data_IF_129715539869
#
_entry.id   IF_129715539869
#
_cell.length_a   1.000
_cell.length_b   1.000
_cell.length_c   1.000
_cell.angle_alpha   90.00
_cell.angle_beta   90.00
_cell.angle_gamma   90.00
#
_symmetry.space_group_name_H-M   'P 1'
#
loop_
_entity.id
_entity.type
_entity.pdbx_description
1 polymer ?
#
# COMPACT_ATOMS: atom_id res chain seq x y z
N UNK A 1 -1.85 -4.99 37.78
CA UNK A 1 -1.61 -3.92 36.82
C UNK A 1 -1.16 -3.96 36.01
N UNK A 2 -1.91 -3.85 35.06
CA UNK A 2 -3.25 -2.77 34.63
C UNK A 2 -3.20 -3.06 32.60
N UNK A 3 -2.89 -4.66 32.43
CA UNK A 3 -2.61 -4.76 30.57
C UNK A 3 -3.57 -5.47 30.26
N UNK A 4 -5.27 -5.43 30.51
CA UNK A 4 -6.57 -5.76 30.75
C UNK A 4 -7.28 -4.66 30.17
N UNK A 5 -7.93 -4.44 29.30
CA UNK A 5 -9.38 -3.60 28.86
C UNK A 5 -9.07 -1.85 28.81
N UNK A 6 -8.25 -1.56 27.78
CA UNK A 6 -8.86 -0.52 26.57
C UNK A 6 -9.03 -0.97 25.24
N UNK A 7 -10.03 -1.80 25.34
CA UNK A 7 -11.64 -1.16 24.75
C UNK A 7 -11.49 -1.23 23.40
N UNK A 8 -11.92 -2.32 22.88
CA UNK A 8 -12.93 -2.31 21.83
C UNK A 8 -14.31 -1.36 22.18
N UNK A 9 -14.15 -0.04 21.73
CA UNK A 9 -14.98 0.80 20.94
C UNK A 9 -14.70 1.26 20.08
N UNK A 10 -15.21 0.85 18.62
CA UNK A 10 -15.02 1.37 17.43
C UNK A 10 -16.01 2.58 17.06
N UNK A 11 -16.31 3.67 17.09
CA UNK A 11 -17.22 4.29 16.34
C UNK A 11 -17.37 4.72 15.17
N UNK A 12 -18.25 4.26 14.43
CA UNK A 12 -18.15 4.69 12.80
C UNK A 12 -19.98 5.42 12.48
N UNK A 13 -19.81 6.65 11.78
CA UNK A 13 -19.62 7.77 11.73
C UNK A 13 -19.80 9.21 11.89
N UNK A 14 -19.57 9.93 11.70
CA UNK A 14 -19.88 11.11 11.53
C UNK A 14 -18.46 12.36 10.86
N UNK A 15 -18.31 13.13 9.72
CA UNK A 15 -17.08 13.38 9.02
C UNK A 15 -16.16 13.82 10.13
N UNK A 16 -15.17 13.80 10.78
CA UNK A 16 -14.00 14.08 11.52
C UNK A 16 -13.29 15.79 10.85
N UNK A 17 -13.30 16.57 11.76
CA UNK A 17 -12.32 17.55 11.47
C UNK A 17 -10.79 17.03 11.85
N UNK A 18 -10.00 18.42 10.39
CA UNK A 18 -9.17 17.65 10.37
C UNK A 18 -8.04 17.97 11.41
N UNK A 19 -6.70 17.08 11.43
CA UNK A 19 -5.78 16.79 12.10
C UNK A 19 -4.93 17.82 12.06
N UNK A 20 -4.56 18.54 13.60
CA UNK A 20 -3.45 19.30 13.58
C UNK A 20 -2.24 18.66 13.95
N UNK A 21 -1.51 19.21 12.51
CA UNK A 21 -0.40 18.40 12.32
C UNK A 21 0.81 19.12 13.40
N UNK A 22 0.86 17.91 14.13
CA UNK A 22 2.35 17.64 15.05
C UNK A 22 2.84 17.69 14.52
N UNK A 23 4.39 18.91 14.50
CA UNK A 23 5.45 19.48 13.82
C UNK A 23 6.72 18.27 13.80
N UNK A 24 6.49 16.92 14.53
CA UNK A 24 7.38 16.15 14.63
C UNK A 24 7.47 14.82 13.53
N UNK A 25 6.31 15.12 12.20
CA UNK A 25 6.03 14.06 11.35
C UNK A 25 6.41 14.82 10.00
N UNK A 26 7.70 14.13 9.70
CA UNK A 26 7.64 14.64 8.32
C UNK A 26 6.72 15.00 6.94
N UNK A 27 6.52 15.85 6.99
CA UNK A 27 5.04 16.42 6.18
C UNK A 27 5.35 15.42 4.97
N UNK A 28 3.64 15.01 4.80
CA UNK A 28 3.54 13.61 3.28
C UNK A 28 3.97 14.66 2.17
N UNK A 29 4.75 13.89 1.47
CA UNK A 29 5.02 14.22 0.30
C UNK A 29 3.90 14.59 -0.91
N UNK A 30 3.83 16.02 -1.54
CA UNK A 30 2.29 16.36 -2.49
C UNK A 30 1.91 15.45 -3.39
N UNK A 31 0.55 14.44 -3.44
CA UNK A 31 0.56 13.53 -4.07
C UNK A 31 1.00 13.51 -5.48
N UNK A 32 1.39 12.10 -5.84
CA UNK A 32 1.72 12.01 -7.31
C UNK A 32 1.11 12.33 -8.09
N UNK A 33 1.47 13.70 -9.27
CA UNK A 33 0.97 13.58 -10.43
C UNK A 33 -0.23 12.41 -11.09
N UNK A 34 -1.51 12.44 -11.00
CA UNK A 34 -2.76 11.52 -11.71
C UNK A 34 -1.71 10.26 -12.24
N UNK A 35 -2.54 8.74 -12.53
CA UNK A 35 -1.83 8.03 -13.39
C UNK A 35 -2.09 8.50 -15.32
N UNK A 36 -0.97 8.59 -15.66
CA UNK A 36 -0.88 8.91 -17.26
C UNK A 36 -0.96 7.95 -17.68
N UNK A 37 -2.11 7.55 -18.42
CA UNK A 37 -2.60 6.18 -19.71
C UNK A 37 -1.16 5.95 -20.64
N UNK A 38 -0.48 5.04 -19.70
CA UNK A 38 0.79 4.62 -20.43
C UNK A 38 0.17 3.36 -21.32
N UNK A 39 1.24 2.62 -22.24
CA UNK A 39 1.01 1.10 -22.55
C UNK A 39 0.19 0.25 -21.58
N UNK A 40 -0.69 -0.31 -21.96
CA UNK A 40 -1.40 -1.53 -21.24
C UNK A 40 -0.66 -1.94 -20.18
N UNK A 41 -0.32 -1.91 -19.02
CA UNK A 41 0.25 -2.56 -18.06
C UNK A 41 -0.15 -3.58 -17.91
N UNK A 42 0.90 -4.97 -17.39
CA UNK A 42 1.05 -5.97 -17.44
C UNK A 42 -0.57 -5.93 -15.89
N UNK A 43 -1.30 -7.53 -16.01
CA UNK A 43 -2.28 -7.62 -14.81
C UNK A 43 -0.87 -8.57 -13.93
N UNK A 44 -0.90 -8.20 -12.54
CA UNK A 44 -0.56 -8.92 -11.45
C UNK A 44 -1.24 -10.56 -11.57
N UNK A 45 -0.06 -11.24 -11.49
CA UNK A 45 -0.48 -12.60 -11.30
C UNK A 45 -0.56 -13.32 -10.32
N UNK A 46 -0.72 -12.51 -9.23
CA UNK A 46 -1.29 -12.75 -7.65
C UNK A 46 -2.45 -12.30 -7.18
N UNK A 47 -2.76 -10.91 -7.53
CA UNK A 47 -4.08 -10.05 -7.37
C UNK A 47 -4.77 -9.50 -8.66
N UNK A 48 -4.41 -9.91 -9.83
CA UNK A 48 -5.28 -9.17 -10.92
C UNK A 48 -4.96 -7.86 -11.38
N UNK A 49 -4.26 -6.58 -10.36
CA UNK A 49 -4.30 -5.85 -10.83
C UNK A 49 -3.30 -5.04 -11.42
N UNK A 50 -3.57 -3.95 -11.86
CA UNK A 50 -2.28 -3.73 -13.13
C UNK A 50 -1.03 -3.68 -12.53
N UNK A 51 -0.01 -4.07 -13.16
CA UNK A 51 0.90 -3.59 -12.50
C UNK A 51 1.46 -2.04 -12.85
N UNK A 52 2.80 -1.80 -12.31
CA UNK A 52 3.66 -0.35 -12.84
C UNK A 52 4.41 -0.68 -14.08
N UNK A 53 4.57 -1.96 -14.66
CA UNK A 53 5.39 -2.30 -15.71
C UNK A 53 4.59 -2.79 -17.16
N UNK A 54 4.99 -2.30 -18.02
CA UNK A 54 4.63 -2.23 -19.40
C UNK A 54 4.46 -3.59 -19.70
N UNK A 55 3.17 -4.28 -20.67
CA UNK A 55 2.84 -5.57 -20.89
C UNK A 55 4.31 -6.26 -21.49
N UNK A 56 4.93 -5.18 -22.23
CA UNK A 56 5.92 -5.61 -23.29
C UNK A 56 7.36 -5.72 -22.51
N UNK A 57 7.11 -5.48 -21.49
CA UNK A 57 8.80 -5.42 -20.25
C UNK A 57 8.89 -7.20 -19.87
N UNK A 58 9.43 -8.07 -20.34
CA UNK A 58 10.23 -9.58 -19.96
C UNK A 58 10.25 -9.39 -18.81
N UNK A 59 9.79 -11.15 -17.71
CA UNK A 59 10.43 -11.23 -16.18
C UNK A 59 9.96 -10.83 -15.59
N UNK A 60 8.78 -9.26 -15.75
CA UNK A 60 7.92 -8.97 -14.89
C UNK A 60 6.55 -8.99 -14.57
N UNK A 61 6.13 -9.98 -13.91
CA UNK A 61 4.77 -10.45 -14.00
C UNK A 61 3.78 -10.17 -12.42
N UNK A 62 4.74 -9.58 -11.37
CA UNK A 62 4.27 -9.03 -10.32
C UNK A 62 3.84 -7.78 -10.41
N UNK A 63 2.96 -6.92 -9.21
CA UNK A 63 3.50 -5.58 -8.96
C UNK A 63 4.06 -5.80 -7.85
N UNK A 64 4.94 -4.48 -7.80
CA UNK A 64 6.02 -4.11 -6.58
C UNK A 64 5.21 -4.69 -5.31
N UNK A 65 4.28 -4.15 -4.70
CA UNK A 65 3.53 -4.98 -3.52
C UNK A 65 3.75 -6.46 -3.22
N UNK A 66 3.13 -7.04 -4.23
CA UNK A 66 3.72 -8.31 -4.35
C UNK A 66 4.84 -9.20 -4.24
N UNK A 67 5.72 -8.40 -5.27
CA UNK A 67 6.86 -9.07 -5.24
C UNK A 67 7.57 -8.60 -3.63
N UNK A 68 7.67 -7.65 -3.27
CA UNK A 68 8.21 -7.16 -1.53
C UNK A 68 7.59 -8.79 -0.81
N UNK A 69 6.29 -8.81 -0.64
CA UNK A 69 5.50 -9.76 0.13
C UNK A 69 6.20 -11.39 -0.23
N UNK A 70 6.26 -11.52 -1.81
CA UNK A 70 6.91 -12.84 -1.94
C UNK A 70 8.50 -12.77 -1.60
N UNK A 71 9.00 -12.11 -1.49
CA UNK A 71 10.66 -12.16 -0.55
C UNK A 71 10.60 -11.98 0.85
N UNK A 72 9.53 -11.31 1.31
CA UNK A 72 9.93 -11.69 2.73
C UNK A 72 9.04 -12.84 3.47
N UNK A 73 8.22 -13.54 2.31
CA UNK A 73 7.97 -15.02 2.54
C UNK A 73 9.14 -15.96 2.58
N UNK A 74 9.94 -15.74 1.43
CA UNK A 74 10.68 -16.72 0.91
C UNK A 74 12.07 -16.18 1.50
N UNK A 75 11.84 -15.48 2.47
CA UNK A 75 13.44 -15.16 3.39
C UNK A 75 12.79 -15.62 4.99
N UNK A 76 11.90 -15.54 4.98
CA UNK A 76 11.37 -16.69 6.73
C UNK A 76 10.89 -17.45 6.51
N UNK A 77 10.64 -18.69 5.05
CA UNK A 77 10.52 -19.96 5.39
C UNK A 77 11.38 -21.05 5.48
N UNK A 78 12.61 -20.78 6.28
CA UNK A 78 13.54 -22.04 5.99
C UNK A 78 13.33 -22.61 6.96
#
# INVERSE_FOLDING_TARGET
MEQEQLDETAPTPAAAPIPETDASYCPAPAAPAGRVAGPPFADCLECGKPTEYGVATPGVVMCPVCEWQDAQRTACSG
#
